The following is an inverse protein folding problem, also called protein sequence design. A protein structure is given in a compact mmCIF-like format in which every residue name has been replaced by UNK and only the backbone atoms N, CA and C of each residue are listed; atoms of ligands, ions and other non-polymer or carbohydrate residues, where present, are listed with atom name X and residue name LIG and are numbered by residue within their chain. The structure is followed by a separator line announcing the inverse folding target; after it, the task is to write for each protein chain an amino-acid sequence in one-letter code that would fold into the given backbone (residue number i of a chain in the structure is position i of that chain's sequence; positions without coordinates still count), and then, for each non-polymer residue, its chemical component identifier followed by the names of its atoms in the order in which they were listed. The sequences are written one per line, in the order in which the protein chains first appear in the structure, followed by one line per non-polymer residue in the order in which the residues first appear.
data_IF_600818932593
#
_entry.id   IF_600818932593
#
_cell.length_a   1.000
_cell.length_b   1.000
_cell.length_c   1.000
_cell.angle_alpha   90.00
_cell.angle_beta   90.00
_cell.angle_gamma   90.00
#
_symmetry.space_group_name_H-M   'P 1'
#
loop_
_entity.id
_entity.type
_entity.pdbx_description
1 polymer ?
#
# COMPACT_ATOMS: atom_id res chain seq x y z
N UNK A 1 -1.47 18.61 -1.96
CA UNK A 1 0.17 18.41 -2.55
C UNK A 1 0.48 16.99 -2.64
N UNK A 2 1.42 17.12 -3.31
CA UNK A 2 1.90 15.74 -3.58
C UNK A 2 3.29 15.90 -3.00
N UNK A 3 3.63 15.34 -1.96
CA UNK A 3 4.95 15.47 -1.13
C UNK A 3 5.77 13.60 -1.44
N UNK A 4 5.56 13.10 -2.61
CA UNK A 4 6.50 12.08 -3.09
C UNK A 4 7.38 12.22 -4.19
N UNK A 5 7.00 13.35 -5.11
CA UNK A 5 7.44 13.46 -6.40
C UNK A 5 9.23 14.42 -5.58
N UNK A 6 9.85 13.24 -6.26
CA UNK A 6 10.92 13.57 -6.21
C UNK A 6 11.86 12.84 -5.01
N UNK A 7 11.11 12.37 -3.94
CA UNK A 7 11.51 12.28 -2.52
C UNK A 7 12.50 10.92 -2.56
N UNK A 8 13.27 10.67 -1.81
CA UNK A 8 14.37 9.60 -1.84
C UNK A 8 13.97 8.80 -0.72
N UNK A 9 13.71 7.57 -0.99
CA UNK A 9 13.28 6.67 0.59
C UNK A 9 14.05 5.67 0.60
N UNK A 10 14.99 5.98 1.67
CA UNK A 10 15.63 4.87 2.49
C UNK A 10 15.75 4.49 3.52
N UNK A 11 14.38 4.40 4.06
CA UNK A 11 13.88 3.58 5.29
C UNK A 11 12.58 2.98 4.88
N UNK A 12 12.10 2.07 5.90
CA UNK A 12 10.95 1.68 5.87
C UNK A 12 9.35 2.83 6.95
N UNK A 13 8.56 2.69 6.75
CA UNK A 13 7.87 4.03 7.51
C UNK A 13 8.22 5.24 6.89
N UNK A 14 8.48 5.23 6.02
CA UNK A 14 8.85 6.95 5.43
C UNK A 14 7.54 7.18 4.47
N UNK A 15 6.95 5.90 3.86
CA UNK A 15 6.07 6.19 2.82
C UNK A 15 4.93 5.21 2.60
N UNK A 16 4.29 5.47 3.01
CA UNK A 16 2.86 4.34 3.02
C UNK A 16 1.85 4.69 1.72
N UNK A 17 1.93 3.70 0.95
CA UNK A 17 0.88 3.74 -0.64
C UNK A 17 -0.34 3.49 -0.13
N UNK A 18 -1.14 3.94 -0.58
CA UNK A 18 -2.75 3.30 -0.38
C UNK A 18 -3.41 3.08 -1.55
N UNK A 19 -4.08 2.57 -2.05
CA UNK A 19 -5.32 2.33 -3.28
C UNK A 19 -6.23 1.70 -2.93
N UNK A 20 -7.26 1.95 -3.73
CA UNK A 20 -8.81 1.39 -3.72
C UNK A 20 -8.50 0.60 -4.97
N UNK A 21 -9.01 -0.35 -5.21
CA UNK A 21 -9.61 -1.30 -6.32
C UNK A 21 -10.96 -2.07 -5.94
N UNK A 22 -11.77 -2.70 -6.66
CA UNK A 22 -12.81 -3.71 -6.71
C UNK A 22 -12.96 -4.66 -7.63
N UNK A 23 -13.41 -5.70 -6.88
CA UNK A 23 -13.28 -7.16 -7.82
C UNK A 23 -14.74 -7.72 -7.53
N UNK A 24 -14.52 -8.79 -8.27
CA UNK A 24 -16.54 -9.02 -8.33
C UNK A 24 -15.91 -10.52 -8.33
N UNK A 25 -16.54 -11.26 -6.68
CA UNK A 25 -16.06 -12.56 -6.16
C UNK A 25 -17.37 -13.23 -6.00
N UNK A 26 -17.59 -14.13 -6.01
CA UNK A 26 -19.31 -15.10 -6.37
C UNK A 26 -20.28 -14.30 -6.69
N UNK A 27 -20.55 -13.28 -7.86
CA UNK A 27 -21.24 -12.73 -7.97
C UNK A 27 -21.40 -11.36 -7.35
N UNK A 28 -20.47 -10.90 -5.90
CA UNK A 28 -20.81 -9.47 -5.08
C UNK A 28 -19.10 -9.10 -5.72
N UNK A 29 -19.40 -7.39 -5.82
CA UNK A 29 -19.26 -6.45 -5.79
C UNK A 29 -18.50 -6.16 -4.31
N UNK A 30 -17.00 -6.54 -4.25
CA UNK A 30 -16.37 -6.02 -3.47
C UNK A 30 -15.44 -4.39 -4.21
N UNK A 31 -15.42 -3.52 -2.71
CA UNK A 31 -14.46 -2.79 -2.77
C UNK A 31 -12.62 -2.93 -1.94
N UNK A 32 -11.76 -3.47 -2.63
CA UNK A 32 -10.65 -3.60 -1.57
C UNK A 32 -9.57 -2.80 -1.51
N UNK A 33 -9.17 -1.64 0.06
CA UNK A 33 -8.63 -0.95 0.23
C UNK A 33 -7.32 -1.70 0.48
N UNK A 34 -6.10 -0.92 -0.01
CA UNK A 34 -4.53 -1.74 0.22
C UNK A 34 -3.56 -0.77 0.59
N UNK A 35 -2.73 -1.22 1.67
CA UNK A 35 -1.85 0.10 2.05
C UNK A 35 -0.42 -1.33 1.80
N UNK A 36 0.65 -0.28 1.14
CA UNK A 36 1.77 -0.62 1.20
C UNK A 36 3.11 0.00 1.54
N UNK A 37 4.08 -0.33 2.58
CA UNK A 37 5.56 0.14 2.11
C UNK A 37 6.22 0.44 0.97
N UNK A 38 6.60 1.86 0.63
CA UNK A 38 7.19 2.03 -0.56
C UNK A 38 8.54 1.77 -0.39
N UNK A 39 9.27 0.97 0.74
CA UNK A 39 10.18 1.00 0.54
C UNK A 39 10.48 -0.47 0.59
N UNK A 40 10.47 -1.23 1.45
CA UNK A 40 10.05 -2.86 1.48
C UNK A 40 9.21 -3.33 0.87
N UNK A 41 7.92 -2.56 0.07
CA UNK A 41 6.91 -3.29 -0.88
C UNK A 41 6.04 -3.96 0.16
N UNK A 42 5.93 -3.86 1.55
CA UNK A 42 5.28 -4.94 3.02
C UNK A 42 3.59 -4.37 2.29
N UNK A 43 3.05 -5.25 1.93
CA UNK A 43 1.71 -4.96 2.50
C UNK A 43 1.31 -4.93 3.59
N UNK A 44 1.14 -3.60 4.65
CA UNK A 44 0.83 -3.11 5.70
C UNK A 44 -0.78 -2.96 5.90
N UNK A 45 -1.78 -3.22 5.32
CA UNK A 45 -2.87 -3.31 5.85
C UNK A 45 -3.83 -4.11 4.16
N UNK A 46 -4.72 -4.36 4.74
CA UNK A 46 -5.70 -4.78 3.45
C UNK A 46 -6.88 -4.73 4.02
N UNK A 47 -8.19 -4.45 3.45
CA UNK A 47 -9.09 -5.21 3.97
C UNK A 47 -10.51 -4.66 2.22
N UNK A 48 -11.24 -5.78 2.16
CA UNK A 48 -12.18 -5.67 1.65
C UNK A 48 -13.79 -5.11 2.08
N UNK A 49 -14.55 -4.51 1.55
CA UNK A 49 -16.27 -4.47 1.88
C UNK A 49 -16.69 -4.23 0.79
N UNK A 50 -18.06 -4.29 0.93
CA UNK A 50 -19.36 -4.63 -0.08
C UNK A 50 -19.78 -3.01 -0.91
N UNK A 51 -19.26 -2.18 0.57
CA UNK A 51 -19.73 -0.42 0.04
C UNK A 51 -18.32 -0.18 -0.08
N UNK A 52 -18.59 1.21 -0.60
CA UNK A 52 -17.29 1.79 -0.50
C UNK A 52 -17.05 3.35 0.53
N UNK A 53 -17.11 2.30 1.98
CA UNK A 53 -17.50 3.84 2.60
C UNK A 53 -16.23 4.06 3.59
N UNK A 54 -16.06 5.30 4.17
CA UNK A 54 -14.68 5.17 4.85
C UNK A 54 -14.25 4.85 6.05
N UNK A 55 -15.54 3.76 6.53
CA UNK A 55 -15.17 2.99 7.51
C UNK A 55 -14.04 1.29 6.95
N UNK A 56 -14.33 1.64 5.78
CA UNK A 56 -13.44 -0.01 5.17
C UNK A 56 -12.22 0.37 4.69
N UNK A 57 -12.00 1.73 4.45
CA UNK A 57 -10.89 2.79 4.15
C UNK A 57 -9.87 2.64 5.30
N UNK A 58 -10.53 2.62 6.54
CA UNK A 58 -9.96 2.93 7.95
C UNK A 58 -9.44 1.46 8.78
N UNK A 59 -9.92 0.10 8.11
CA UNK A 59 -9.54 -1.11 8.99
C UNK A 59 -7.94 -0.84 8.48
N UNK A 60 -7.45 -0.77 6.48
CA UNK A 60 -5.91 -1.10 6.99
C UNK A 60 -5.39 -0.20 7.09
N UNK A 61 -5.66 0.95 7.80
CA UNK A 61 -4.75 2.20 8.38
C UNK A 61 -5.00 1.37 10.09
N UNK A 62 -5.62 0.62 10.48
CA UNK A 62 -5.89 0.23 11.68
C UNK A 62 -4.76 -1.09 11.72
N UNK A 63 -4.93 -1.74 10.86
CA UNK A 63 -3.82 -2.65 10.72
C UNK A 63 -2.12 -2.18 10.70
N UNK A 64 -2.05 -1.05 9.79
CA UNK A 64 -0.75 -0.98 10.10
C UNK A 64 -0.14 0.09 11.02
N UNK A 65 -1.29 0.41 12.15
CA UNK A 65 -0.73 0.92 13.35
C UNK A 65 -0.67 -0.28 14.11
N UNK A 66 -1.50 -1.03 14.09
CA UNK A 66 -1.01 -2.56 14.92
C UNK A 66 -0.18 -3.11 14.81
N UNK A 67 0.52 -3.06 13.54
CA UNK A 67 1.84 -4.09 12.84
C UNK A 67 3.21 -3.42 13.16
N UNK A 68 3.08 -1.59 13.21
CA UNK A 68 4.22 -1.03 13.21
C UNK A 68 4.21 -0.22 14.59
N UNK A 69 3.16 0.30 15.20
CA UNK A 69 2.77 1.45 16.49
C UNK A 69 3.16 2.49 16.08
N UNK A 70 2.57 3.68 16.93
CA UNK A 70 2.24 4.91 16.17
C UNK A 70 3.14 5.38 16.32
N UNK A 71 4.80 5.59 17.35
CA UNK A 71 5.64 6.13 16.85
C UNK A 71 6.53 5.66 15.64
N UNK A 72 6.44 4.32 15.22
CA UNK A 72 6.85 4.13 14.50
C UNK A 72 6.61 4.57 12.58
N UNK A 73 5.47 4.95 12.70
CA UNK A 73 4.75 5.78 11.80
C UNK A 73 4.55 7.11 11.86
N UNK A 74 4.97 7.87 12.68
CA UNK A 74 5.16 9.30 12.87
C UNK A 74 5.46 10.07 11.74
N UNK A 75 4.82 10.78 11.57
CA UNK A 75 5.63 11.95 10.12
C UNK A 75 5.88 10.82 8.79
N UNK A 76 5.58 9.70 8.78
CA UNK A 76 5.23 8.84 7.54
C UNK A 76 4.37 10.04 6.93
N UNK A 77 4.68 9.71 5.45
CA UNK A 77 3.75 10.29 4.43
C UNK A 77 2.96 8.91 3.79
N UNK A 78 1.62 9.26 4.03
CA UNK A 78 0.42 8.65 3.38
C UNK A 78 -0.09 9.11 2.00
N UNK A 79 0.83 8.41 1.15
CA UNK A 79 0.25 9.16 -0.25
C UNK A 79 -1.47 8.11 -0.97
N UNK A 80 -1.80 8.38 -1.48
CA UNK A 80 -3.24 8.36 -2.07
C UNK A 80 -3.55 8.99 -3.60
N UNK A 81 -4.48 8.21 -4.36
CA UNK A 81 -4.74 8.37 -5.84
C UNK A 81 -5.50 9.79 -5.51
N UNK A 82 -5.99 10.50 -4.03
CA UNK A 82 -7.11 11.66 -4.20
C UNK A 82 -8.58 10.99 -4.03
N UNK A 83 -8.83 9.64 -3.58
CA UNK A 83 -10.37 9.08 -4.19
C UNK A 83 -10.85 10.05 -2.75
N UNK A 84 -12.20 9.97 -2.58
CA UNK A 84 -12.52 11.36 -1.20
C UNK A 84 -12.70 9.77 -0.28
N UNK A 85 -12.62 9.23 -0.39
CA UNK A 85 -13.20 8.12 1.12
C UNK A 85 -11.59 8.54 1.58
N UNK A 86 -10.61 8.88 0.67
CA UNK A 86 -9.47 9.16 2.09
C UNK A 86 -9.12 10.97 2.49
N UNK A 87 -11.11 11.27 1.86
CA UNK A 87 -10.63 13.05 2.69
C UNK A 87 -12.30 13.06 4.10
N UNK A 88 -12.27 11.99 3.98
CA UNK A 88 -13.65 11.45 5.33
C UNK A 88 -13.14 12.12 6.57
N UNK A 89 -13.60 12.97 7.32
CA UNK A 89 -13.42 13.47 8.33
C UNK A 89 -12.80 12.09 9.69
N UNK A 90 -13.38 11.16 9.50
CA UNK A 90 -12.98 10.18 10.51
C UNK A 90 -11.25 9.09 10.04
N UNK A 91 -10.85 9.37 8.60
CA UNK A 91 -10.04 8.96 8.26
C UNK A 91 -8.78 10.04 8.46
N UNK A 92 -9.32 11.43 8.57
CA UNK A 92 -8.66 12.50 8.31
C UNK A 92 -7.71 12.83 10.21
N UNK A 93 -9.18 12.15 10.78
CA UNK A 93 -8.78 11.88 12.24
C UNK A 93 -7.83 11.20 12.89
N UNK A 94 -8.09 9.74 12.33
CA UNK A 94 -7.12 8.64 12.37
C UNK A 94 -5.59 9.22 12.17
N UNK A 95 -5.41 10.23 10.93
CA UNK A 95 -4.04 11.06 10.27
C UNK A 95 -3.76 11.27 11.39
N UNK A 96 -4.39 12.09 11.45
CA UNK A 96 -3.80 13.52 12.57
C UNK A 96 -3.64 13.14 14.06
N UNK A 97 -4.31 11.85 14.52
CA UNK A 97 -4.03 11.24 15.82
C UNK A 97 -2.92 10.49 15.98
N UNK A 98 -2.25 9.59 14.51
CA UNK A 98 -0.87 8.95 14.51
C UNK A 98 0.21 10.08 13.95
N UNK A 99 -0.24 11.11 13.35
CA UNK A 99 0.60 12.28 13.27
C UNK A 99 1.68 11.88 12.02
N UNK A 100 0.68 11.30 10.75
CA UNK A 100 0.77 10.88 9.24
C UNK A 100 0.50 12.33 8.69
N UNK A 101 1.08 12.18 7.61
CA UNK A 101 1.40 13.46 6.74
C UNK A 101 0.17 12.90 5.13
N UNK A 102 -0.78 13.41 4.99
CA UNK A 102 -1.15 13.17 3.67
C UNK A 102 -0.96 13.72 2.44
N UNK A 103 -0.74 12.80 1.46
CA UNK A 103 0.21 13.66 -0.09
C UNK A 103 -0.62 13.18 -0.73
N UNK A 104 -1.15 13.62 -1.79
CA UNK A 104 -2.16 12.95 -3.14
C UNK A 104 -1.41 13.03 -3.92
N UNK A 105 -1.47 12.86 -5.21
CA UNK A 105 -1.01 12.03 -6.60
C UNK A 105 -1.61 13.38 -7.02
N UNK A 106 -1.02 13.94 -8.14
CA UNK A 106 -1.50 15.08 -8.94
C UNK A 106 -2.05 14.12 -10.58
N UNK A 107 -1.45 13.42 -10.64
CA UNK A 107 -2.16 12.74 -11.63
C UNK A 107 -2.16 10.95 -11.62
N UNK A 108 -2.81 10.14 -12.37
CA UNK A 108 -2.69 8.68 -11.95
C UNK A 108 -0.88 7.99 -11.66
N UNK A 109 -0.51 8.50 -13.14
CA UNK A 109 0.57 7.69 -13.18
C UNK A 109 1.86 7.98 -11.97
N UNK A 110 1.65 8.94 -10.80
CA UNK A 110 1.95 9.65 -9.56
C UNK A 110 2.17 8.12 -8.25
N UNK A 111 0.63 7.50 -8.60
CA UNK A 111 -0.05 5.99 -7.56
C UNK A 111 0.42 4.70 -8.00
N UNK A 112 1.24 4.57 -9.50
CA UNK A 112 1.45 3.87 -9.84
C UNK A 112 1.75 2.14 -9.52
N UNK A 113 2.74 2.74 -8.29
CA UNK A 113 3.17 1.88 -7.66
C UNK A 113 1.88 0.79 -7.21
N UNK A 114 1.22 1.42 -6.55
CA UNK A 114 -0.10 1.41 -5.61
C UNK A 114 -0.78 0.38 -6.17
N UNK A 115 -1.26 0.62 -7.73
CA UNK A 115 -2.21 0.44 -8.70
C UNK A 115 -1.55 -0.88 -9.12
N UNK A 116 -0.35 -1.18 -9.55
CA UNK A 116 0.32 -2.54 -9.89
C UNK A 116 0.56 -3.08 -9.17
N UNK A 117 0.57 -3.12 -7.49
CA UNK A 117 0.49 -4.08 -6.45
C UNK A 117 -1.34 -4.38 -6.23
N UNK A 118 -2.18 -3.74 -6.43
CA UNK A 118 -3.56 -3.86 -6.99
C UNK A 118 -3.90 -5.15 -8.17
N UNK A 119 -3.26 -4.38 -9.18
CA UNK A 119 -3.11 -5.59 -10.25
C UNK A 119 -3.15 -7.19 -9.67
N UNK A 120 -2.23 -6.86 -9.51
CA UNK A 120 -1.10 -8.39 -8.79
C UNK A 120 -2.58 -8.86 -8.06
N UNK A 121 -3.00 -8.16 -7.24
CA UNK A 121 -3.66 -8.95 -5.68
C UNK A 121 -5.17 -9.23 -6.72
N UNK A 122 -5.65 -8.91 -7.72
CA UNK A 122 -6.63 -8.78 -8.08
C UNK A 122 -6.27 -10.12 -9.04
N UNK A 123 -5.58 -10.28 -9.93
CA UNK A 123 -5.29 -10.64 -11.03
C UNK A 123 -4.62 -12.59 -10.55
N UNK A 124 -3.89 -12.53 -9.79
CA UNK A 124 -2.88 -14.03 -8.96
C UNK A 124 -3.52 -14.20 -7.82
N UNK A 125 -3.75 -13.79 -6.83
CA UNK A 125 -4.19 -13.87 -5.69
C UNK A 125 -5.79 -14.04 -5.07
N UNK A 126 -6.34 -12.99 -5.25
CA UNK A 126 -7.91 -13.69 -5.48
C UNK A 126 -8.43 -14.60 -5.71
N UNK A 127 -8.47 -14.87 -7.25
CA UNK A 127 -9.02 -15.77 -8.12
C UNK A 127 -8.59 -17.61 -6.98
N UNK A 128 -7.75 -17.72 -6.10
CA UNK A 128 -7.36 -18.90 -5.57
C UNK A 128 -7.94 -18.91 -4.13
N UNK A 129 -8.56 -17.85 -3.99
CA UNK A 129 -9.01 -17.49 -2.34
C UNK A 129 -10.99 -18.14 -2.49
N UNK A 130 -11.44 -18.46 -1.50
CA UNK A 130 -12.74 -18.39 -1.75
C UNK A 130 -13.65 -17.79 -0.31
N UNK A 131 -14.39 -16.77 -0.62
CA UNK A 131 -15.51 -16.22 -0.12
C UNK A 131 -16.68 -16.20 0.13
N UNK A 132 -18.01 -16.60 0.30
CA UNK A 132 -19.20 -16.69 0.49
C UNK A 132 -20.07 -15.15 0.98
N UNK A 133 -18.92 -14.26 1.91
CA UNK A 133 -19.87 -13.27 2.40
C UNK A 133 -17.99 -12.45 2.66
N UNK A 134 -18.20 -11.21 3.20
CA UNK A 134 -17.78 -10.08 3.70
C UNK A 134 -16.43 -10.68 4.81
N UNK A 135 -17.02 -11.39 5.64
CA UNK A 135 -15.81 -12.10 6.71
C UNK A 135 -15.71 -13.23 5.83
N UNK A 136 -15.45 -13.97 5.23
CA UNK A 136 -14.85 -14.54 4.54
C UNK A 136 -13.89 -14.58 3.30
N UNK A 137 -14.34 -13.51 2.54
CA UNK A 137 -13.17 -12.27 1.55
C UNK A 137 -12.55 -12.14 2.79
N UNK A 138 -12.18 -11.10 3.57
CA UNK A 138 -11.65 -10.45 4.54
C UNK A 138 -10.57 -11.59 5.08
N UNK A 139 -10.63 -12.88 5.48
CA UNK A 139 -10.02 -13.44 5.89
C UNK A 139 -9.09 -14.29 4.52
N UNK A 140 -9.54 -14.16 3.31
CA UNK A 140 -9.05 -14.25 2.10
C UNK A 140 -7.77 -13.65 1.31
N UNK A 141 -8.47 -12.42 2.41
CA UNK A 141 -7.33 -10.98 2.06
C UNK A 141 -6.15 -11.31 2.75
N UNK A 142 -6.55 -11.40 4.17
CA UNK A 142 -5.50 -12.13 5.31
C UNK A 142 -4.46 -13.10 4.74
N UNK A 143 -5.34 -13.71 4.40
CA UNK A 143 -4.08 -15.05 3.80
C UNK A 143 -3.25 -14.86 2.47
N UNK A 144 -3.61 -13.74 1.60
CA UNK A 144 -3.38 -13.17 0.51
C UNK A 144 -2.06 -12.21 0.84
N UNK A 145 -2.60 -11.47 2.45
CA UNK A 145 -1.64 -10.45 2.66
C UNK A 145 -0.58 -11.13 3.46
N UNK A 146 -0.51 -12.24 4.06
CA UNK A 146 0.53 -13.37 4.73
C UNK A 146 1.70 -13.74 3.63
N UNK A 147 0.77 -14.54 2.47
CA UNK A 147 1.60 -15.18 1.02
C UNK A 147 2.09 -14.09 0.85
N UNK A 148 1.63 -12.73 0.37
CA UNK A 148 2.29 -11.86 -0.11
C UNK A 148 3.87 -11.27 0.58
N UNK A 149 3.50 -11.41 1.76
CA UNK A 149 4.57 -10.84 2.58
C UNK A 149 5.60 -11.68 3.02
N UNK A 150 5.57 -12.81 2.79
CA UNK A 150 6.19 -13.97 3.18
C UNK A 150 6.90 -14.91 1.99
N UNK A 151 6.18 -15.40 1.11
CA UNK A 151 6.77 -16.27 0.30
C UNK A 151 7.25 -15.60 -1.01
N UNK A 152 6.20 -13.97 -1.50
CA UNK A 152 6.45 -13.64 -3.01
C UNK A 152 7.87 -12.84 -2.91
N UNK A 153 8.77 -13.38 -3.72
CA UNK A 153 10.53 -12.86 -4.01
C UNK A 153 10.29 -12.16 -5.23
N UNK A 154 10.50 -10.57 -5.19
CA UNK A 154 10.58 -9.33 -5.74
C UNK A 154 11.89 -8.90 -6.18
N UNK A 155 12.11 -8.93 -7.63
CA UNK A 155 13.33 -8.57 -8.19
C UNK A 155 14.07 -7.31 -7.70
N UNK A 156 13.21 -6.24 -7.40
CA UNK A 156 13.86 -4.68 -6.68
C UNK A 156 14.21 -5.04 -5.12
N UNK A 157 13.74 -6.29 -4.64
CA UNK A 157 14.29 -6.12 -3.42
C UNK A 157 15.35 -6.93 -2.96
N UNK A 158 15.97 -7.71 -4.28
CA UNK A 158 17.10 -8.83 -4.10
C UNK A 158 16.58 -9.91 -4.39
N UNK A 159 15.82 -10.24 -4.86
CA UNK A 159 14.63 -11.52 -5.06
C UNK A 159 14.81 -12.24 -3.24
N UNK A 160 14.28 -11.12 -2.76
CA UNK A 160 13.72 -11.61 -1.38
C UNK A 160 12.46 -10.89 -1.28
N UNK A 161 11.35 -11.81 -0.29
CA UNK A 161 9.98 -11.35 -0.05
C UNK A 161 10.31 -9.98 0.86
N UNK A 162 8.69 -9.13 0.69
CA UNK A 162 9.05 -8.03 2.28
C UNK A 162 9.51 -8.13 3.27
N UNK A 163 9.36 -9.72 4.07
CA UNK A 163 9.68 -10.04 5.23
C UNK A 163 10.79 -10.15 5.61
N UNK A 164 11.51 -10.97 4.66
CA UNK A 164 12.90 -11.28 4.76
C UNK A 164 13.65 -9.92 4.61
N UNK A 165 13.31 -8.78 3.38
CA UNK A 165 13.84 -8.08 3.22
C UNK A 165 14.09 -7.33 4.72
N UNK A 166 13.05 -6.92 4.80
CA UNK A 166 12.71 -6.01 6.58
C UNK A 166 13.41 -6.15 7.59
N UNK A 167 13.68 -7.83 7.35
CA UNK A 167 14.62 -8.57 8.72
C UNK A 167 15.71 -8.40 8.37
N UNK A 168 16.79 -8.48 7.35
CA UNK A 168 17.74 -7.95 6.72
C UNK A 168 18.14 -6.79 7.02
N UNK A 169 17.22 -5.47 6.83
CA UNK A 169 17.36 -4.22 7.40
C UNK A 169 17.96 -3.71 8.29
N UNK A 170 16.84 -4.87 9.66
CA UNK A 170 17.09 -4.69 10.99
C UNK A 170 18.19 -5.32 11.90
N UNK A 171 18.18 -6.12 10.73
CA UNK A 171 20.02 -6.98 11.44
C UNK A 171 21.07 -6.27 10.57
N UNK A 172 21.32 -5.60 9.98
CA UNK A 172 22.45 -5.60 8.93
C UNK A 172 22.74 -4.02 9.17
N UNK A 173 21.60 -3.30 9.23
CA UNK A 173 21.95 -1.60 9.36
C UNK A 173 22.33 -1.09 8.23
N UNK A 174 22.32 -1.69 7.32
CA UNK A 174 22.16 -1.38 5.41
C UNK A 174 21.21 -0.79 5.21
N UNK A 175 20.96 0.65 5.09
CA UNK A 175 20.21 1.30 4.02
C UNK A 175 20.73 1.35 2.62
N UNK A 176 20.15 0.62 2.00
CA UNK A 176 19.91 1.08 0.22
C UNK A 176 19.52 2.22 0.41
N UNK A 177 19.36 3.06 -0.69
CA UNK A 177 18.69 4.43 -1.35
C UNK A 177 17.75 3.42 -2.72
N UNK A 178 16.47 3.80 -1.92
CA UNK A 178 15.36 3.74 -2.96
C UNK A 178 15.05 5.11 -3.42
N UNK A 179 15.26 5.80 -4.77
CA UNK A 179 15.12 6.61 -5.89
C UNK A 179 13.27 6.44 -5.88
N UNK A 180 12.45 6.86 -5.73
CA UNK A 180 10.84 7.42 -6.06
C UNK A 180 11.53 7.99 -7.46
N UNK A 181 10.53 7.16 -8.82
CA UNK A 181 10.84 7.71 -9.98
C UNK A 181 9.86 9.16 -10.03
N UNK A 182 10.53 9.90 -10.05
CA UNK A 182 9.61 10.87 -10.58
C UNK A 182 9.29 11.16 -11.96
N UNK A 183 8.12 10.92 -12.18
CA UNK A 183 7.69 10.64 -13.42
C UNK A 183 7.86 11.31 -14.77
N UNK A 184 7.83 12.76 -13.86
CA UNK A 184 8.11 13.95 -14.78
C UNK A 184 9.38 14.01 -15.52
N UNK A 185 10.76 13.45 -14.78
CA UNK A 185 12.11 13.17 -15.51
C UNK A 185 11.70 11.93 -15.99
N UNK A 186 11.30 11.23 -16.19
CA UNK A 186 10.95 10.30 -17.49
C UNK A 186 10.52 10.56 -18.83
N UNK A 187 9.65 11.33 -18.64
CA UNK A 187 9.05 12.33 -19.47
C UNK A 187 9.97 13.28 -20.42
N UNK A 188 10.49 14.21 -19.60
CA UNK A 188 11.98 15.22 -20.30
C UNK A 188 13.02 14.41 -20.88
N UNK A 189 13.37 12.87 -20.67
CA UNK A 189 14.00 12.23 -20.67
C UNK A 189 14.30 11.23 -22.05
N UNK A 190 13.17 11.28 -22.71
CA UNK A 190 12.32 10.65 -23.60
C UNK A 190 12.56 9.10 -23.70
N UNK A 191 11.44 7.95 -23.72
CA UNK A 191 11.72 6.84 -24.17
C UNK A 191 12.30 6.97 -25.61
N UNK A 192 13.57 6.80 -24.88
CA UNK A 192 14.89 5.90 -26.46
C UNK A 192 14.83 4.94 -26.29
N UNK A 193 14.00 4.29 -27.25
CA UNK A 193 13.86 2.64 -27.69
C UNK A 193 14.36 1.73 -27.26
#
# INVERSE_FOLDING_TARGET
TNLVAGLKVNNINQVIVGDLTYVYKDGQRYFVFSLFDLYSAMMVGIYGGERMRAIEGIRPLEQLINLRGIEAIKYCIHHTDGGSQYFSNRYMDLLDFVKMRISVSGNCLDNAYAEQRNSMIKHHFLPLKRGRNEIEFNKGLAEIQYEYNTNRKQNRLGWKSPLEFENEISEQKIRTEMQIFNYQTHLDNGFIK
#
